data_IF_844264152913
#
_entry.id   IF_844264152913
#
_cell.length_a   1.000
_cell.length_b   1.000
_cell.length_c   1.000
_cell.angle_alpha   90.00
_cell.angle_beta   90.00
_cell.angle_gamma   90.00
#
_symmetry.space_group_name_H-M   'P 1'
#
loop_
_entity.id
_entity.type
_entity.pdbx_description
1 polymer ?
#
# COMPACT_ATOMS: atom_id res chain seq x y z
N UNK A 1 79.01 26.50 9.97
CA UNK A 1 77.75 27.35 8.86
C UNK A 1 77.50 26.11 8.57
N UNK A 2 76.14 25.37 8.90
CA UNK A 2 75.53 23.93 8.67
C UNK A 2 74.90 24.34 6.97
N UNK A 3 75.49 23.06 6.34
CA UNK A 3 74.53 23.35 5.05
C UNK A 3 73.33 22.29 5.28
N UNK A 4 72.57 22.10 5.69
CA UNK A 4 70.73 21.49 6.06
C UNK A 4 70.43 22.07 4.85
N UNK A 5 70.66 21.86 3.40
CA UNK A 5 69.19 22.19 2.39
C UNK A 5 67.94 21.66 3.44
N UNK A 6 67.01 22.35 3.47
CA UNK A 6 65.66 22.47 3.75
C UNK A 6 65.05 21.53 2.69
N UNK A 7 64.04 21.01 3.46
CA UNK A 7 63.69 19.71 2.56
C UNK A 7 62.68 19.77 1.60
N UNK A 8 62.12 21.29 1.68
CA UNK A 8 61.57 21.97 0.60
C UNK A 8 62.51 22.38 -0.22
N UNK A 9 63.80 22.35 -0.42
CA UNK A 9 64.57 22.67 -1.76
C UNK A 9 64.73 21.13 -2.59
N UNK A 10 65.17 20.44 -1.88
CA UNK A 10 64.96 18.83 -2.42
C UNK A 10 63.40 18.79 -3.28
N UNK A 11 62.51 19.08 -2.68
CA UNK A 11 61.19 19.09 -3.03
C UNK A 11 61.26 19.84 -4.58
N UNK A 12 61.75 21.52 -4.40
CA UNK A 12 61.23 22.19 -5.49
C UNK A 12 62.55 22.14 -6.91
N UNK A 13 63.56 21.02 -6.47
CA UNK A 13 64.67 20.49 -7.26
C UNK A 13 64.06 19.45 -8.09
N UNK A 14 63.10 18.63 -7.43
CA UNK A 14 62.75 17.39 -7.48
C UNK A 14 61.52 17.80 -9.06
N UNK A 15 60.82 18.76 -8.57
CA UNK A 15 59.76 19.35 -9.01
C UNK A 15 60.26 20.38 -10.62
N UNK A 16 61.25 20.42 -10.37
CA UNK A 16 61.92 21.52 -11.81
C UNK A 16 62.32 20.02 -12.99
N UNK A 17 62.55 19.11 -12.42
CA UNK A 17 63.15 17.92 -12.77
C UNK A 17 62.15 17.53 -14.47
N UNK A 18 62.44 17.57 -15.87
CA UNK A 18 61.17 17.30 -16.67
C UNK A 18 61.05 15.75 -16.47
N UNK A 19 59.77 15.57 -16.70
CA UNK A 19 58.63 14.27 -16.03
C UNK A 19 58.49 14.09 -14.54
N UNK A 20 59.09 14.77 -13.74
CA UNK A 20 59.06 14.76 -12.05
C UNK A 20 57.61 14.57 -11.71
N UNK A 21 56.69 15.30 -12.07
CA UNK A 21 55.12 15.03 -12.23
C UNK A 21 54.78 14.92 -13.63
N UNK A 22 54.27 13.55 -13.66
CA UNK A 22 53.48 13.20 -14.67
C UNK A 22 51.73 12.90 -14.23
N UNK A 23 50.73 13.70 -14.11
CA UNK A 23 49.63 13.11 -13.96
C UNK A 23 49.24 12.45 -15.59
N UNK A 24 49.13 10.96 -15.10
CA UNK A 24 48.99 10.19 -16.59
C UNK A 24 46.89 10.95 -16.68
N UNK A 25 46.70 11.58 -17.23
CA UNK A 25 45.54 11.83 -17.78
C UNK A 25 45.14 10.41 -18.62
N UNK A 26 44.24 9.15 -18.06
CA UNK A 26 43.82 8.44 -18.51
C UNK A 26 42.89 8.28 -19.95
N UNK A 27 43.29 9.14 -20.99
CA UNK A 27 42.41 9.47 -21.96
C UNK A 27 41.61 8.53 -22.82
N UNK A 28 40.89 7.74 -22.53
CA UNK A 28 39.88 6.76 -22.77
C UNK A 28 40.05 6.41 -24.44
N UNK A 29 40.24 5.90 -25.33
CA UNK A 29 40.10 5.26 -26.56
C UNK A 29 38.88 5.85 -26.94
N UNK A 30 38.11 5.84 -28.34
CA UNK A 30 36.92 5.73 -29.01
C UNK A 30 36.44 4.06 -28.61
N UNK A 31 37.31 2.88 -28.84
CA UNK A 31 36.80 1.70 -28.35
C UNK A 31 36.36 1.63 -26.74
N UNK A 32 37.32 2.05 -26.19
CA UNK A 32 36.79 1.73 -24.33
C UNK A 32 35.91 2.19 -24.21
N UNK A 33 35.50 3.60 -24.80
CA UNK A 33 33.79 4.39 -24.37
C UNK A 33 32.98 3.42 -25.25
N UNK A 34 33.38 3.09 -26.22
CA UNK A 34 32.22 2.61 -27.08
C UNK A 34 31.85 1.22 -25.85
N UNK A 35 32.72 0.55 -25.75
CA UNK A 35 32.82 -0.48 -24.82
C UNK A 35 31.67 -0.18 -23.44
N UNK A 36 32.31 0.72 -22.93
CA UNK A 36 31.97 0.96 -21.39
C UNK A 36 30.41 1.57 -21.96
N UNK A 37 29.76 2.15 -22.89
CA UNK A 37 28.30 2.32 -23.30
C UNK A 37 27.67 1.06 -23.83
N UNK A 38 28.46 0.30 -23.89
CA UNK A 38 27.63 -1.44 -24.48
C UNK A 38 27.44 -1.83 -23.45
N UNK A 39 28.53 -1.93 -21.98
CA UNK A 39 28.26 -2.27 -20.85
C UNK A 39 26.96 -1.65 -19.99
N UNK A 40 26.92 -0.33 -20.42
CA UNK A 40 26.15 0.29 -20.08
C UNK A 40 24.32 -0.09 -20.11
N UNK A 41 24.71 0.17 -21.17
CA UNK A 41 23.36 -0.37 -22.30
C UNK A 41 22.97 -1.72 -21.79
N UNK A 42 23.73 -2.63 -21.79
CA UNK A 42 23.36 -4.22 -21.34
C UNK A 42 22.67 -4.06 -19.63
N UNK A 43 23.49 -3.14 -18.68
CA UNK A 43 23.03 -3.02 -17.70
C UNK A 43 21.78 -2.39 -17.56
N UNK A 44 21.32 -1.74 -18.25
CA UNK A 44 20.15 -0.78 -18.01
C UNK A 44 18.80 -1.83 -18.71
N UNK A 45 19.20 -2.47 -19.62
CA UNK A 45 18.01 -3.73 -20.35
C UNK A 45 18.15 -4.89 -19.38
N UNK A 46 18.93 -4.90 -18.97
CA UNK A 46 18.67 -6.25 -17.52
C UNK A 46 17.85 -5.36 -16.43
N UNK A 47 18.67 -4.22 -15.96
CA UNK A 47 17.25 -3.72 -15.24
C UNK A 47 16.18 -3.52 -15.49
N UNK A 48 15.91 -3.27 -16.36
CA UNK A 48 14.23 -3.21 -17.19
C UNK A 48 13.40 -4.51 -17.63
N UNK A 49 14.25 -5.47 -17.88
CA UNK A 49 14.06 -6.24 -18.06
C UNK A 49 13.28 -7.31 -16.59
N UNK A 50 14.15 -6.71 -15.23
CA UNK A 50 14.07 -7.19 -14.41
C UNK A 50 12.66 -6.51 -13.70
N UNK A 51 12.58 -5.44 -13.38
CA UNK A 51 11.69 -4.33 -13.64
C UNK A 51 10.32 -5.13 -13.68
N UNK A 52 10.27 -5.44 -15.02
CA UNK A 52 9.28 -5.97 -15.89
C UNK A 52 8.57 -6.80 -15.39
N UNK A 53 9.68 -8.47 -15.00
CA UNK A 53 9.08 -9.28 -14.08
C UNK A 53 8.65 -9.17 -13.14
N UNK A 54 9.67 -8.65 -12.21
CA UNK A 54 8.80 -8.60 -10.80
C UNK A 54 7.57 -7.13 -10.79
N UNK A 55 7.16 -6.53 -11.56
CA UNK A 55 5.85 -5.89 -11.46
C UNK A 55 4.84 -6.81 -12.13
N UNK A 56 5.31 -7.51 -12.99
CA UNK A 56 4.47 -8.95 -13.21
C UNK A 56 4.20 -9.84 -12.60
N UNK A 57 4.87 -9.76 -11.19
CA UNK A 57 4.45 -11.12 -9.90
C UNK A 57 4.00 -10.43 -9.21
N UNK A 58 4.49 -9.16 -8.55
CA UNK A 58 3.55 -8.37 -8.07
C UNK A 58 1.98 -8.02 -8.23
N UNK A 59 1.90 -7.64 -9.67
CA UNK A 59 0.42 -7.71 -10.07
C UNK A 59 -0.40 -8.64 -9.58
N UNK A 60 0.20 -9.86 -9.79
CA UNK A 60 -0.77 -11.12 -9.47
C UNK A 60 -0.83 -11.36 -8.29
N UNK A 61 0.17 -10.88 -7.22
CA UNK A 61 -0.27 -11.04 -5.93
C UNK A 61 -1.08 -10.32 -5.54
N UNK A 62 -1.18 -8.67 -5.74
CA UNK A 62 -2.14 -7.83 -5.60
C UNK A 62 -3.23 -8.49 -6.27
N UNK A 63 -3.70 -8.48 -7.09
CA UNK A 63 -4.93 -9.27 -8.16
C UNK A 63 -5.79 -10.21 -6.68
N UNK A 64 -4.46 -11.66 -6.12
CA UNK A 64 -4.87 -12.27 -5.14
C UNK A 64 -5.72 -11.79 -4.37
N UNK A 65 -4.98 -10.99 -3.55
CA UNK A 65 -4.99 -10.23 -2.08
C UNK A 65 -6.32 -9.72 -1.93
N UNK A 66 -6.77 -8.85 -3.18
CA UNK A 66 -8.15 -8.25 -3.36
C UNK A 66 -9.15 -8.87 -3.75
N UNK A 67 -8.80 -9.83 -4.50
CA UNK A 67 -9.78 -11.25 -4.62
C UNK A 67 -10.51 -11.58 -3.40
N UNK A 68 -9.67 -12.35 -2.59
CA UNK A 68 -9.80 -12.51 -0.97
C UNK A 68 -10.03 -11.71 -0.01
N UNK A 69 -9.90 -9.96 -0.59
CA UNK A 69 -10.78 -8.90 0.23
C UNK A 69 -12.45 -9.19 0.37
N UNK A 70 -12.37 -9.06 -1.56
CA UNK A 70 -13.69 -8.98 -2.10
C UNK A 70 -14.42 -10.23 -1.69
N UNK A 71 -13.80 -11.36 -1.78
CA UNK A 71 -14.95 -12.91 -1.38
C UNK A 71 -15.34 -12.79 0.19
N UNK A 72 -14.43 -11.85 1.14
CA UNK A 72 -14.65 -11.61 2.85
C UNK A 72 -15.98 -10.79 2.70
N UNK A 73 -15.33 -9.84 2.19
CA UNK A 73 -16.86 -8.71 1.52
C UNK A 73 -18.12 -9.46 1.73
N UNK A 74 -18.15 -9.94 0.41
CA UNK A 74 -19.14 -10.80 0.09
C UNK A 74 -19.78 -11.98 0.94
N UNK A 75 -19.11 -12.37 2.61
CA UNK A 75 -19.60 -13.30 3.39
C UNK A 75 -20.18 -12.29 4.50
N UNK A 76 -19.34 -10.85 4.90
CA UNK A 76 -19.90 -10.47 5.20
C UNK A 76 -21.21 -9.72 5.08
N UNK A 77 -21.73 -9.78 3.71
CA UNK A 77 -23.24 -9.18 3.31
C UNK A 77 -23.80 -10.70 3.63
N UNK A 78 -23.82 -11.40 3.32
CA UNK A 78 -24.31 -12.53 3.70
C UNK A 78 -24.91 -12.33 4.99
N UNK A 79 -23.89 -12.60 6.06
CA UNK A 79 -24.25 -12.60 7.57
C UNK A 79 -24.96 -11.12 7.63
N UNK A 80 -24.45 -9.95 7.37
CA UNK A 80 -25.52 -8.53 7.76
C UNK A 80 -27.17 -9.02 7.23
N UNK A 81 -27.43 -9.60 6.01
CA UNK A 81 -28.23 -9.61 5.44
C UNK A 81 -29.10 -10.89 6.69
N UNK A 82 -28.85 -11.35 7.08
CA UNK A 82 -29.31 -12.39 7.93
C UNK A 82 -29.41 -11.76 9.39
N UNK A 83 -28.85 -10.99 10.00
CA UNK A 83 -28.97 -10.18 11.19
C UNK A 83 -29.68 -8.92 11.33
N UNK A 84 -29.78 -8.13 10.35
CA UNK A 84 -30.91 -7.22 10.79
C UNK A 84 -32.59 -7.47 11.06
N UNK A 85 -32.77 -8.39 10.21
CA UNK A 85 -34.27 -8.76 10.52
C UNK A 85 -34.57 -9.65 11.70
N UNK A 86 -33.27 -10.37 12.48
CA UNK A 86 -33.39 -10.88 13.62
C UNK A 86 -33.25 -9.94 14.66
N UNK A 87 -32.17 -9.01 14.61
CA UNK A 87 -32.33 -8.14 15.57
C UNK A 87 -33.89 -7.16 15.83
N UNK A 88 -34.31 -6.44 14.55
CA UNK A 88 -35.38 -6.06 14.42
C UNK A 88 -36.70 -6.77 15.51
N UNK A 89 -36.32 -7.93 15.20
CA UNK A 89 -37.89 -8.68 16.11
C UNK A 89 -37.26 -8.69 17.53
N UNK A 90 -36.06 -9.34 17.89
CA UNK A 90 -35.50 -9.16 18.84
C UNK A 90 -35.75 -8.00 20.12
N UNK A 91 -35.70 -6.80 19.48
CA UNK A 91 -35.65 -5.62 20.36
C UNK A 91 -37.44 -5.36 20.28
N UNK A 92 -37.96 -5.70 19.02
CA UNK A 92 -39.38 -5.90 19.12
C UNK A 92 -40.35 -6.26 20.56
N UNK A 93 -39.84 -7.74 20.39
CA UNK A 93 -40.30 -8.47 21.55
C UNK A 93 -39.65 -7.92 23.17
N UNK A 94 -38.64 -7.45 22.84
CA UNK A 94 -38.13 -7.22 24.55
C UNK A 94 -38.92 -5.57 24.81
N UNK A 95 -39.24 -4.84 23.82
CA UNK A 95 -39.94 -3.53 24.37
C UNK A 95 -41.15 -4.29 24.21
N UNK A 96 -41.69 -5.02 23.67
CA UNK A 96 -43.35 -5.50 24.23
C UNK A 96 -43.41 -6.02 26.07
N UNK A 97 -42.62 -6.54 26.19
CA UNK A 97 -42.15 -6.92 27.29
C UNK A 97 -42.30 -6.07 28.47
N UNK A 98 -42.22 -5.08 27.95
CA UNK A 98 -41.73 -3.61 29.17
C UNK A 98 -43.43 -3.16 29.18
N UNK A 99 -43.99 -3.28 30.35
CA UNK A 99 -45.27 -3.16 30.09
C UNK A 99 -44.74 -1.09 30.65
N UNK A 100 -44.49 -0.54 30.30
CA UNK A 100 -44.60 1.24 30.40
C UNK A 100 -45.06 1.96 29.28
N UNK A 101 -45.41 2.81 29.62
CA UNK A 101 -46.32 4.10 28.66
C UNK A 101 -45.20 4.46 28.26
N UNK A 102 -44.78 3.86 26.43
CA UNK A 102 -43.62 4.07 26.15
C UNK A 102 -44.21 5.55 25.03
N UNK A 103 -43.09 6.25 24.99
CA UNK A 103 -43.17 7.40 24.21
C UNK A 103 -43.04 6.68 22.87
N UNK A 104 -44.22 6.58 21.77
CA UNK A 104 -43.92 5.44 20.38
C UNK A 104 -42.48 6.81 19.76
N UNK A 105 -42.55 8.01 19.93
CA UNK A 105 -42.12 8.87 18.99
C UNK A 105 -40.70 9.46 19.92
N UNK A 106 -40.05 9.17 21.12
CA UNK A 106 -38.98 8.99 21.67
C UNK A 106 -38.25 7.57 21.10
N UNK A 107 -39.12 6.18 21.43
CA UNK A 107 -38.88 5.17 20.42
C UNK A 107 -38.29 4.98 19.25
N UNK A 108 -39.17 5.45 18.31
CA UNK A 108 -38.63 5.64 17.04
C UNK A 108 -37.51 6.19 16.45
N UNK A 109 -37.23 7.79 17.35
CA UNK A 109 -35.92 8.19 16.93
C UNK A 109 -34.76 7.79 17.58
N UNK A 110 -35.01 6.92 18.98
CA UNK A 110 -33.80 6.15 19.66
C UNK A 110 -33.74 5.05 18.58
N UNK A 111 -34.73 4.32 18.28
CA UNK A 111 -34.65 3.30 17.06
C UNK A 111 -33.57 3.71 15.69
N UNK A 112 -33.98 4.91 15.17
CA UNK A 112 -33.44 5.24 13.99
C UNK A 112 -31.78 5.63 14.30
N UNK A 113 -31.47 6.16 15.37
CA UNK A 113 -30.32 6.42 15.82
C UNK A 113 -29.62 5.07 15.67
N UNK A 114 -30.10 3.95 16.79
CA UNK A 114 -29.41 2.78 16.81
C UNK A 114 -29.34 2.13 15.31
N UNK A 115 -30.03 1.93 14.27
CA UNK A 115 -30.09 1.42 13.23
C UNK A 115 -29.01 2.32 12.30
N UNK A 116 -28.86 3.65 12.33
CA UNK A 116 -27.68 4.00 11.86
C UNK A 116 -26.67 4.07 11.99
N UNK A 117 -26.16 3.51 13.76
CA UNK A 117 -25.20 3.17 14.25
C UNK A 117 -24.66 1.72 14.12
N UNK A 118 -25.57 1.07 13.85
CA UNK A 118 -25.28 -0.29 13.46
C UNK A 118 -25.27 -0.55 12.12
N UNK A 119 -25.70 0.05 11.24
CA UNK A 119 -26.09 0.26 10.06
C UNK A 119 -24.50 0.08 9.26
N UNK A 120 -23.65 -1.05 8.34
CA UNK A 120 -22.53 -1.43 7.84
C UNK A 120 -22.88 -0.97 6.03
N UNK A 121 -24.10 -1.11 5.99
CA UNK A 121 -24.53 -0.92 4.13
C UNK A 121 -23.94 0.10 3.68
N UNK A 122 -23.36 1.45 4.09
CA UNK A 122 -22.77 2.37 3.54
C UNK A 122 -21.44 1.96 3.35
N UNK A 123 -20.65 1.63 4.34
CA UNK A 123 -19.29 0.94 4.04
C UNK A 123 -19.11 -0.06 3.26
N UNK A 124 -19.76 -0.86 2.98
CA UNK A 124 -19.86 -2.10 2.45
C UNK A 124 -19.98 -1.60 0.63
N UNK A 125 -20.80 -0.72 0.55
CA UNK A 125 -20.94 0.05 -0.87
C UNK A 125 -19.52 0.30 -0.94
N UNK A 126 -19.09 1.59 -0.43
CA UNK A 126 -17.90 2.37 -0.53
C UNK A 126 -16.81 1.53 -0.71
N UNK A 127 -16.45 0.37 0.37
CA UNK A 127 -15.20 -0.65 0.20
C UNK A 127 -15.58 -1.56 -1.09
N UNK A 128 -16.45 -1.84 -1.86
CA UNK A 128 -17.02 -2.10 -3.01
C UNK A 128 -16.55 -1.23 -4.13
N UNK A 129 -16.69 -0.11 -3.67
CA UNK A 129 -16.24 1.26 -4.68
C UNK A 129 -14.59 0.86 -4.93
N UNK A 130 -13.94 1.35 -3.75
CA UNK A 130 -12.79 1.24 -3.79
C UNK A 130 -11.98 -0.02 -4.26
N UNK A 131 -12.66 -0.86 -4.29
CA UNK A 131 -11.83 -2.31 -4.75
C UNK A 131 -11.84 -2.41 -6.18
N UNK A 132 -13.40 -1.74 -6.99
CA UNK A 132 -12.98 -1.21 -8.25
C UNK A 132 -12.12 -0.17 -8.90
N UNK A 133 -12.04 0.25 -8.49
CA UNK A 133 -11.22 1.64 -8.34
C UNK A 133 -10.02 0.91 -8.10
N UNK A 134 -9.50 -0.12 -7.64
CA UNK A 134 -7.93 -0.32 -7.05
C UNK A 134 -8.00 -1.30 -8.05
N UNK A 135 -8.82 -2.37 -8.60
CA UNK A 135 -8.71 -3.20 -9.96
C UNK A 135 -8.22 -2.22 -11.33
N UNK A 136 -9.00 -1.04 -11.51
CA UNK A 136 -8.83 -0.12 -13.00
C UNK A 136 -7.44 -0.02 -12.61
N UNK A 137 -6.94 0.59 -11.37
CA UNK A 137 -6.01 1.71 -11.27
C UNK A 137 -4.60 0.31 -12.03
N UNK A 138 -4.53 -0.85 -11.42
CA UNK A 138 -3.67 -2.31 -11.80
C UNK A 138 -3.46 -2.37 -13.33
N UNK A 139 -4.68 -1.83 -14.00
CA UNK A 139 -5.03 -1.90 -15.52
C UNK A 139 -4.24 -0.91 -16.15
N UNK A 140 -4.28 0.25 -15.37
CA UNK A 140 -3.07 1.62 -16.16
C UNK A 140 -2.18 1.50 -16.76
N UNK A 141 -1.67 2.56 -17.99
CA UNK A 141 -0.19 2.44 -18.42
C UNK A 141 0.26 3.12 -17.87
N UNK A 142 0.43 3.91 -16.70
CA UNK A 142 0.77 4.90 -15.67
C UNK A 142 1.68 4.30 -14.78
N UNK A 143 2.30 5.10 -14.12
CA UNK A 143 2.89 4.96 -12.83
C UNK A 143 1.59 5.11 -11.67
N UNK A 144 1.48 3.97 -11.45
CA UNK A 144 0.24 3.72 -9.90
C UNK A 144 0.53 4.27 -8.96
N UNK A 145 1.70 3.33 -8.39
CA UNK A 145 1.90 3.18 -7.24
C UNK A 145 1.16 4.17 -5.95
N UNK A 146 1.70 5.49 -6.14
CA UNK A 146 1.35 6.85 -4.92
C UNK A 146 -0.54 6.51 -5.27
N UNK A 147 -1.32 6.42 -6.19
CA UNK A 147 -2.65 5.91 -6.48
C UNK A 147 -2.85 5.07 -5.54
N UNK A 148 -2.36 3.65 -5.39
CA UNK A 148 -2.57 2.00 -5.32
C UNK A 148 -2.65 2.76 -3.86
N UNK A 149 -1.34 3.54 -3.34
CA UNK A 149 -1.63 3.71 -1.80
C UNK A 149 -2.74 4.22 -1.12
N UNK A 150 -3.51 5.37 -1.62
CA UNK A 150 -3.98 5.84 -1.75
C UNK A 150 -5.43 5.59 -1.43
N UNK A 151 -5.74 4.62 -2.63
CA UNK A 151 -6.89 3.17 -2.90
C UNK A 151 -6.60 2.71 -1.45
N UNK A 152 -5.43 1.99 -1.19
CA UNK A 152 -5.62 1.01 0.10
C UNK A 152 -5.95 1.76 1.30
N UNK A 153 -5.69 2.80 1.28
CA UNK A 153 -5.83 3.74 2.75
C UNK A 153 -7.41 4.32 2.68
N UNK A 154 -8.11 4.31 1.71
CA UNK A 154 -9.39 4.39 1.96
C UNK A 154 -10.21 2.88 2.30
N UNK A 155 -9.76 1.95 1.57
CA UNK A 155 -10.06 -0.05 1.73
C UNK A 155 -9.84 0.69 2.96
N UNK A 156 -8.67 0.51 3.73
CA UNK A 156 -8.74 0.56 5.74
C UNK A 156 -9.23 1.09 6.13
N UNK A 157 -10.03 2.05 5.71
CA UNK A 157 -10.68 3.39 6.38
C UNK A 157 -12.31 2.27 6.47
N UNK A 158 -12.08 1.84 5.65
CA UNK A 158 -13.57 1.22 5.38
C UNK A 158 -13.83 -0.50 6.31
N UNK A 159 -12.54 -0.91 6.16
CA UNK A 159 -12.80 -2.37 6.51
C UNK A 159 -12.61 -1.50 8.16
N UNK A 160 -12.17 -0.68 8.67
CA UNK A 160 -12.17 -0.78 10.11
C UNK A 160 -13.44 -0.02 10.36
N UNK A 161 -14.16 0.56 9.77
CA UNK A 161 -15.52 1.04 9.99
C UNK A 161 -16.33 0.09 10.09
N UNK A 162 -16.10 -0.98 9.42
CA UNK A 162 -17.48 -2.15 8.86
C UNK A 162 -16.33 -2.55 10.48
N UNK A 163 -15.27 -2.76 10.84
CA UNK A 163 -14.98 -3.54 12.05
C UNK A 163 -15.78 -3.02 13.18
N UNK A 164 -15.42 -1.62 13.90
CA UNK A 164 -15.92 -1.28 14.53
C UNK A 164 -17.56 -1.55 14.82
N UNK A 165 -18.09 -0.89 13.92
CA UNK A 165 -19.96 -1.23 13.84
C UNK A 165 -20.32 -2.48 14.08
N UNK A 166 -19.24 -3.67 13.47
CA UNK A 166 -19.40 -4.99 13.52
C UNK A 166 -19.57 -5.70 14.92
N UNK A 167 -20.43 -5.59 15.97
CA UNK A 167 -20.31 -6.54 16.86
C UNK A 167 -21.01 -7.71 16.78
N UNK A 168 -20.36 -8.48 16.28
CA UNK A 168 -20.70 -9.73 16.19
C UNK A 168 -19.29 -10.89 16.00
N UNK A 169 -18.64 -11.82 16.71
CA UNK A 169 -17.79 -12.51 16.81
C UNK A 169 -17.35 -12.90 14.95
N UNK A 170 -18.16 -13.45 14.88
CA UNK A 170 -17.82 -13.74 13.11
C UNK A 170 -17.37 -13.02 12.11
N UNK A 171 -18.03 -11.44 11.98
CA UNK A 171 -17.38 -10.37 11.53
C UNK A 171 -16.27 -10.24 11.85
N UNK A 172 -15.56 -9.85 12.88
CA UNK A 172 -14.64 -9.18 13.29
C UNK A 172 -13.78 -10.61 12.78
N UNK A 173 -13.97 -11.38 12.89
CA UNK A 173 -12.44 -12.58 12.23
C UNK A 173 -12.32 -12.40 10.98
N UNK A 174 -13.60 -12.66 9.95
CA UNK A 174 -13.26 -11.64 8.61
C UNK A 174 -12.91 -10.09 8.35
N UNK A 175 -13.26 -9.27 9.40
CA UNK A 175 -12.58 -8.16 9.30
C UNK A 175 -11.07 -8.23 9.35
N UNK A 176 -10.55 -9.17 10.23
CA UNK A 176 -9.00 -9.22 10.85
C UNK A 176 -8.05 -9.70 9.45
N UNK A 177 -8.89 -10.97 8.39
CA UNK A 177 -8.59 -11.58 7.50
C UNK A 177 -7.95 -10.76 6.51
N UNK A 178 -9.23 -9.31 6.15
CA UNK A 178 -9.42 -8.56 5.30
C UNK A 178 -8.43 -7.48 5.38
N UNK A 179 -8.00 -7.03 7.18
CA UNK A 179 -7.00 -6.37 7.04
C UNK A 179 -5.52 -7.02 6.97
N UNK A 180 -5.32 -8.26 6.93
CA UNK A 180 -3.60 -8.99 7.13
C UNK A 180 -3.64 -8.67 5.60
N UNK A 181 -4.88 -9.24 4.77
CA UNK A 181 -4.41 -8.80 3.39
C UNK A 181 -4.28 -7.82 2.56
N UNK A 182 -4.75 -6.70 3.18
CA UNK A 182 -4.53 -5.32 2.72
C UNK A 182 -3.26 -4.98 3.21
N UNK A 183 -2.83 -5.11 4.00
CA UNK A 183 -1.37 -4.94 5.22
C UNK A 183 -0.19 -5.13 4.04
N UNK A 184 -0.17 -6.71 3.69
CA UNK A 184 0.29 -7.16 2.80
C UNK A 184 0.32 -6.72 1.82
N UNK A 185 -0.41 -6.11 0.75
CA UNK A 185 -0.96 -4.95 -0.04
C UNK A 185 0.22 -3.82 -0.11
N UNK A 186 0.04 -2.80 1.00
CA UNK A 186 0.69 -2.03 1.44
C UNK A 186 2.40 -1.90 1.55
N UNK A 187 2.45 -3.09 2.15
CA UNK A 187 3.78 -3.42 2.36
C UNK A 187 4.75 -3.69 1.09
N UNK A 188 4.08 -4.00 0.01
CA UNK A 188 3.79 -4.68 -1.74
C UNK A 188 4.24 -2.84 -2.07
N UNK A 189 3.38 -2.00 -2.09
CA UNK A 189 3.50 -0.41 -2.45
C UNK A 189 4.02 -0.51 -2.07
N UNK A 190 5.04 -0.16 -0.66
CA UNK A 190 5.65 0.89 0.27
C UNK A 190 7.49 0.00 -0.60
N UNK A 191 7.43 -0.98 -0.86
CA UNK A 191 8.51 -1.50 -1.86
C UNK A 191 8.70 -0.97 -3.11
N UNK A 192 7.75 -0.67 -3.61
CA UNK A 192 7.89 0.03 -5.28
C UNK A 192 8.71 1.80 -5.19
N UNK A 193 9.77 1.37 -5.62
CA UNK A 193 10.54 2.57 -5.88
C UNK A 193 10.51 2.69 -7.82
#
# INVERSE_FOLDING_TARGET
MTLYSDEKDYLKMAMRLPNAYSSKSIELNNTEINNIIDKISIAIKNLNDYRAKEGSEMEKDFKNKISVIKELLGNIEKIEKDRIPKKRTKLLDEFKRIELEIDNNRLEQEMIYYLEKYDINEEIIRLKSNILIFEDALHSNEPVGKKLGFICQEIGREINTIGSKANDANLQKLVIEMKDNLEKIKENILNIL
#
